data_IF_444763001710
#
_entry.id   IF_444763001710
#
_cell.length_a   1.000
_cell.length_b   1.000
_cell.length_c   1.000
_cell.angle_alpha   90.00
_cell.angle_beta   90.00
_cell.angle_gamma   90.00
#
_symmetry.space_group_name_H-M   'P 1'
#
loop_
_entity.id
_entity.type
_entity.pdbx_description
1 polymer ?
#
# COMPACT_ATOMS: atom_id res chain seq x y z
N UNK A 1 -12.13 -28.57 12.22
CA UNK A 1 -12.61 -27.68 11.80
C UNK A 1 -11.27 -26.76 10.65
N UNK A 2 -11.15 -26.69 9.27
CA UNK A 2 -10.21 -26.82 8.82
C UNK A 2 -9.80 -25.64 8.55
N UNK A 3 -8.40 -24.77 9.18
CA UNK A 3 -8.71 -23.36 9.20
C UNK A 3 -8.49 -23.26 7.57
N UNK A 4 -9.46 -22.13 7.18
CA UNK A 4 -9.56 -21.52 5.70
C UNK A 4 -8.52 -20.20 5.65
N UNK A 5 -7.54 -20.49 6.68
CA UNK A 5 -6.75 -19.47 6.08
C UNK A 5 -6.12 -19.63 4.64
N UNK A 6 -6.48 -17.91 4.37
CA UNK A 6 -6.19 -17.05 3.33
C UNK A 6 -4.59 -17.76 2.24
N UNK A 7 -4.42 -18.42 1.83
CA UNK A 7 -2.52 -18.33 1.35
C UNK A 7 -2.49 -17.43 0.70
N UNK A 8 -2.97 -16.92 -0.10
CA UNK A 8 -3.24 -15.71 -1.01
C UNK A 8 -4.13 -13.99 -0.81
N UNK A 9 -3.30 -13.20 -0.52
CA UNK A 9 -4.40 -12.16 -0.59
C UNK A 9 -3.72 -10.86 -1.73
N UNK A 10 -5.03 -10.08 -1.82
CA UNK A 10 -4.98 -9.18 -3.08
C UNK A 10 -5.69 -7.98 -2.14
N UNK A 11 -4.78 -6.90 -1.96
CA UNK A 11 -5.06 -5.68 -1.14
C UNK A 11 -4.78 -4.54 -2.27
N UNK A 12 -5.94 -3.43 -1.40
CA UNK A 12 -5.55 -2.02 -1.96
C UNK A 12 -4.22 -1.19 -0.96
N UNK A 13 -3.42 -0.23 -1.76
CA UNK A 13 -2.76 0.82 -0.73
C UNK A 13 -2.70 0.91 0.59
N UNK A 14 -4.08 1.13 0.95
CA UNK A 14 -4.36 1.33 2.28
C UNK A 14 -4.00 0.04 3.23
N UNK A 15 -3.94 -0.98 2.89
CA UNK A 15 -3.23 -2.18 3.30
C UNK A 15 -1.83 -2.26 3.45
N UNK A 16 -1.10 -1.39 2.32
CA UNK A 16 0.52 -1.89 2.30
C UNK A 16 1.18 -0.68 3.61
N UNK A 17 1.00 -0.86 4.58
CA UNK A 17 1.31 -0.80 5.84
C UNK A 17 2.77 -1.57 6.16
N UNK A 18 3.78 -1.20 6.50
CA UNK A 18 4.91 -2.15 7.38
C UNK A 18 4.68 -3.69 8.27
N UNK A 19 3.35 -2.98 9.66
CA UNK A 19 2.60 -4.35 10.18
C UNK A 19 2.30 -4.81 9.49
N UNK A 20 1.43 -4.29 8.49
CA UNK A 20 0.35 -5.67 7.39
C UNK A 20 1.51 -6.43 6.29
N UNK A 21 2.61 -5.92 5.91
CA UNK A 21 3.63 -6.90 4.94
C UNK A 21 4.14 -8.09 6.16
N UNK A 22 4.38 -7.71 7.35
CA UNK A 22 5.34 -8.34 8.29
C UNK A 22 4.25 -9.61 8.68
N UNK A 23 2.56 -9.09 9.23
CA UNK A 23 1.46 -10.32 9.35
C UNK A 23 2.21 -11.07 8.34
N UNK A 24 1.53 -10.92 7.23
CA UNK A 24 1.10 -11.50 5.91
C UNK A 24 2.35 -12.03 6.21
N UNK A 25 3.55 -11.94 6.45
CA UNK A 25 5.37 -12.30 6.33
C UNK A 25 5.56 -13.77 7.22
N UNK A 26 4.62 -13.48 8.56
CA UNK A 26 4.81 -14.36 9.79
C UNK A 26 3.72 -14.92 9.36
N UNK A 27 3.15 -15.03 8.80
CA UNK A 27 1.63 -16.26 8.22
C UNK A 27 1.47 -17.02 7.35
N UNK A 28 3.46 -16.34 6.93
CA UNK A 28 3.39 -17.16 4.77
C UNK A 28 2.15 -16.82 3.93
N UNK A 29 1.48 -15.90 4.09
CA UNK A 29 0.23 -14.93 2.90
C UNK A 29 1.15 -14.82 1.88
N UNK A 30 1.06 -14.42 0.93
CA UNK A 30 1.39 -14.39 -0.16
C UNK A 30 0.66 -12.85 -0.37
N UNK A 31 1.35 -12.09 -0.64
CA UNK A 31 0.84 -10.55 -1.01
C UNK A 31 1.00 -9.76 -1.37
N UNK A 32 0.03 -9.80 -2.22
CA UNK A 32 -0.65 -8.91 -3.63
C UNK A 32 -1.09 -7.41 -3.27
N UNK A 33 -0.30 -6.99 -2.51
CA UNK A 33 -1.20 -5.90 -1.76
C UNK A 33 -0.37 -4.62 -2.56
N UNK A 34 -0.88 -3.49 -2.93
CA UNK A 34 -0.22 -2.34 -3.54
C UNK A 34 0.31 -1.26 -2.32
N UNK A 35 1.14 -0.93 -2.34
CA UNK A 35 1.89 0.31 -1.65
C UNK A 35 1.27 1.56 -2.21
N UNK A 36 1.88 2.83 -1.18
CA UNK A 36 1.24 3.93 -1.71
C UNK A 36 2.61 4.29 -2.76
N UNK A 37 1.84 4.82 -3.78
CA UNK A 37 2.64 5.38 -5.04
C UNK A 37 2.80 4.55 -5.77
N UNK A 38 3.16 2.86 -5.81
CA UNK A 38 2.59 1.53 -6.61
C UNK A 38 2.64 2.34 -8.15
N UNK A 39 1.34 2.34 -8.45
CA UNK A 39 0.89 3.45 -9.71
C UNK A 39 1.79 4.38 -10.25
N UNK A 40 1.91 5.36 -9.25
CA UNK A 40 3.12 7.03 -9.60
C UNK A 40 4.54 6.16 -10.09
N UNK A 41 4.88 5.34 -9.39
CA UNK A 41 6.59 4.86 -9.70
C UNK A 41 6.39 4.04 -11.25
N UNK A 42 5.11 4.17 -11.69
CA UNK A 42 5.39 2.95 -13.43
C UNK A 42 5.16 4.44 -14.11
N UNK A 43 4.71 5.47 -13.75
CA UNK A 43 4.56 6.65 -14.81
C UNK A 43 6.20 7.47 -14.98
N UNK A 44 6.67 7.59 -16.27
CA UNK A 44 7.87 7.67 -16.70
C UNK A 44 8.35 9.54 -16.01
N UNK A 45 7.63 10.50 -15.71
CA UNK A 45 7.88 11.62 -15.33
C UNK A 45 7.99 11.40 -13.40
N UNK A 46 7.53 10.40 -13.25
CA UNK A 46 8.03 10.12 -11.40
C UNK A 46 9.36 9.26 -11.25
N UNK A 47 9.65 8.37 -11.83
CA UNK A 47 11.09 8.33 -12.57
C UNK A 47 11.94 8.41 -12.73
N UNK A 48 11.56 9.60 -13.28
CA UNK A 48 12.80 10.29 -13.97
C UNK A 48 12.81 11.94 -13.00
N UNK A 49 11.95 11.82 -12.04
CA UNK A 49 12.35 13.43 -11.18
C UNK A 49 13.37 13.10 -10.05
N UNK A 50 14.78 13.24 -10.05
CA UNK A 50 15.80 13.40 -9.17
C UNK A 50 15.61 13.64 -8.04
N UNK A 51 14.62 14.58 -8.03
CA UNK A 51 14.24 14.71 -6.56
C UNK A 51 13.04 14.09 -5.37
N UNK A 52 12.87 13.13 -6.04
CA UNK A 52 12.01 12.46 -5.30
C UNK A 52 13.00 11.38 -3.82
N UNK A 53 12.37 11.25 -3.17
CA UNK A 53 12.95 10.48 -1.85
C UNK A 53 13.44 8.77 -2.41
N UNK A 54 12.21 8.83 -2.87
CA UNK A 54 12.79 7.27 -3.80
C UNK A 54 13.59 6.82 -4.86
N UNK A 55 13.97 8.08 -5.18
CA UNK A 55 14.81 8.05 -6.47
C UNK A 55 16.39 8.77 -6.43
N UNK A 56 16.36 8.62 -5.06
CA UNK A 56 17.87 8.69 -4.44
C UNK A 56 18.68 7.62 -4.30
N UNK A 57 19.90 7.69 -4.68
CA UNK A 57 20.82 6.80 -4.81
C UNK A 57 21.31 6.72 -3.40
N UNK A 58 20.95 5.25 -2.07
CA UNK A 58 21.34 5.28 -1.34
C UNK A 58 22.48 3.97 -1.30
N UNK A 59 23.64 4.08 -0.75
CA UNK A 59 24.64 3.31 -0.32
C UNK A 59 24.76 2.67 0.89
N UNK A 60 24.60 1.31 0.73
CA UNK A 60 24.13 0.68 1.61
C UNK A 60 25.80 0.32 2.67
N UNK A 61 27.21 0.55 1.73
CA UNK A 61 28.22 0.25 2.45
C UNK A 61 28.88 1.44 3.13
N UNK A 62 28.76 2.48 3.07
CA UNK A 62 28.73 3.87 3.25
C UNK A 62 28.06 4.26 4.30
N UNK A 63 26.40 3.70 4.21
CA UNK A 63 25.24 3.97 5.22
C UNK A 63 25.32 5.69 4.56
N UNK A 64 25.17 6.00 3.51
CA UNK A 64 24.68 6.97 3.27
C UNK A 64 23.78 7.46 1.56
N UNK A 65 23.15 8.85 1.39
CA UNK A 65 22.24 9.10 0.08
C UNK A 65 22.96 10.06 -0.44
N UNK A 66 22.96 9.84 -1.87
CA UNK A 66 23.88 10.76 -3.00
C UNK A 66 22.56 11.63 -3.36
N UNK A 67 22.54 12.86 -3.06
CA UNK A 67 21.58 13.67 -3.28
C UNK A 67 21.26 14.86 -4.81
N UNK A 68 21.02 15.11 -5.43
CA UNK A 68 20.63 15.46 -7.20
C UNK A 68 21.74 16.27 -7.17
N UNK A 69 22.46 17.16 -6.13
CA UNK A 69 23.96 17.58 -5.98
C UNK A 69 25.00 17.22 -6.50
N UNK A 70 25.24 15.39 -6.41
CA UNK A 70 26.22 15.07 -5.63
C UNK A 70 26.50 14.83 -4.52
N UNK A 71 26.24 15.80 -3.75
CA UNK A 71 26.14 15.56 -2.39
C UNK A 71 25.85 14.39 -1.67
N UNK A 72 26.83 13.96 -0.52
CA UNK A 72 26.26 13.12 0.35
C UNK A 72 25.46 13.54 1.60
N UNK A 73 24.57 12.81 1.87
CA UNK A 73 23.42 12.73 3.14
C UNK A 73 23.75 11.73 3.72
N UNK A 74 24.27 12.57 4.68
CA UNK A 74 24.91 11.32 6.24
C UNK A 74 23.94 10.63 6.96
N UNK A 75 23.59 9.83 7.37
CA UNK A 75 23.65 9.09 8.40
C UNK A 75 23.35 9.62 9.94
N UNK A 76 22.74 10.33 10.75
CA UNK A 76 22.68 11.44 11.83
C UNK A 76 21.33 10.66 13.10
N UNK A 77 21.15 9.45 12.70
CA UNK A 77 20.16 9.16 13.99
C UNK A 77 18.84 7.93 13.05
N UNK A 78 18.36 7.59 14.34
CA UNK A 78 17.27 6.76 13.95
C UNK A 78 15.96 7.57 14.77
N UNK A 79 14.64 7.56 13.76
CA UNK A 79 13.59 8.15 14.43
C UNK A 79 12.61 6.85 14.75
N UNK A 80 12.10 6.58 15.98
CA UNK A 80 11.17 5.27 16.38
C UNK A 80 9.93 6.17 15.80
N UNK A 81 8.86 5.55 15.30
CA UNK A 81 7.17 6.14 15.12
C UNK A 81 6.40 4.67 15.65
N UNK A 82 5.35 5.50 16.48
CA UNK A 82 4.05 4.46 17.10
C UNK A 82 3.04 4.80 16.10
N UNK A 83 2.31 3.67 15.79
CA UNK A 83 1.29 3.73 14.84
C UNK A 83 -0.28 3.56 16.18
N UNK A 84 -1.33 4.55 15.49
CA UNK A 84 -2.45 4.30 16.33
C UNK A 84 -2.52 3.11 17.15
N UNK A 85 -2.18 1.96 16.00
CA UNK A 85 -2.94 0.26 16.89
C UNK A 85 -1.23 -0.04 18.03
N UNK A 86 -0.21 0.97 18.31
CA UNK A 86 0.71 0.72 18.92
C UNK A 86 2.44 0.16 18.21
N UNK A 87 2.12 -0.58 17.17
CA UNK A 87 2.86 -0.71 16.34
C UNK A 87 4.22 0.46 15.82
N UNK A 88 5.28 -0.47 16.36
CA UNK A 88 6.48 0.20 16.47
C UNK A 88 7.47 -0.04 15.13
N UNK A 89 7.83 1.00 14.32
CA UNK A 89 8.61 1.10 13.28
C UNK A 89 10.01 1.80 13.09
N UNK A 90 10.91 2.00 12.43
CA UNK A 90 11.93 2.48 12.62
C UNK A 90 12.29 3.14 11.25
N UNK A 91 13.36 4.46 11.65
CA UNK A 91 13.51 4.70 9.99
C UNK A 91 14.77 5.34 10.69
N UNK A 92 15.82 5.39 9.49
CA UNK A 92 17.16 5.87 9.12
C UNK A 92 16.86 7.22 8.80
N UNK A 93 17.63 8.51 9.81
CA UNK A 93 16.98 10.01 9.07
C UNK A 93 19.17 10.11 8.57
N UNK A 94 18.45 10.99 7.19
CA UNK A 94 19.66 11.02 6.53
C UNK A 94 19.67 12.62 6.11
N UNK A 95 21.09 13.46 6.56
CA UNK A 95 21.06 15.05 6.10
C UNK A 95 21.76 15.17 5.26
N UNK A 96 21.68 16.19 4.32
CA UNK A 96 22.69 16.87 3.66
C UNK A 96 23.83 17.68 4.53
N UNK A 97 24.85 17.90 4.39
CA UNK A 97 26.13 18.59 4.48
C UNK A 97 25.45 20.33 4.45
N UNK A 98 25.51 21.20 3.19
CA UNK A 98 25.21 21.79 3.25
C UNK A 98 23.64 22.14 1.69
N UNK A 99 23.27 22.86 1.75
CA UNK A 99 21.97 23.37 0.87
C UNK A 99 22.32 24.55 0.71
N UNK A 100 22.78 25.32 1.58
CA UNK A 100 22.21 26.61 1.24
C UNK A 100 22.53 27.24 -0.02
N UNK A 101 24.10 26.84 -0.75
CA UNK A 101 24.13 27.73 -1.90
C UNK A 101 24.18 27.03 -2.76
N UNK A 102 23.31 25.73 -2.99
CA UNK A 102 22.57 24.83 -4.19
C UNK A 102 22.25 25.40 -5.23
N UNK A 103 22.96 25.45 -6.02
CA UNK A 103 22.06 26.07 -6.99
C UNK A 103 20.73 24.92 -7.45
N UNK A 104 20.55 23.65 -7.15
CA UNK A 104 19.21 22.95 -7.04
C UNK A 104 18.54 23.23 -6.22
N UNK A 105 18.94 23.81 -5.25
CA UNK A 105 17.83 24.18 -3.75
C UNK A 105 16.19 24.54 -3.80
N UNK A 106 15.85 25.50 -4.85
CA UNK A 106 15.00 26.16 -5.34
C UNK A 106 13.76 24.74 -5.81
N UNK A 107 14.71 23.68 -6.50
CA UNK A 107 13.57 22.81 -7.06
C UNK A 107 13.76 21.74 -6.29
N UNK A 108 14.73 21.32 -5.53
CA UNK A 108 15.12 20.20 -4.49
C UNK A 108 13.58 20.51 -2.84
N UNK A 109 14.53 21.55 -2.31
CA UNK A 109 14.27 21.42 -1.14
C UNK A 109 13.24 23.09 -0.38
N UNK A 110 12.10 23.33 -0.48
CA UNK A 110 11.86 24.84 -0.17
C UNK A 110 12.10 24.86 1.32
N UNK A 111 12.49 24.13 2.76
CA UNK A 111 12.08 24.55 3.62
C UNK A 111 13.49 25.21 3.99
N UNK A 112 13.58 25.56 5.47
CA UNK A 112 14.93 26.43 6.02
C UNK A 112 15.47 24.94 6.22
N UNK A 113 17.05 25.46 6.33
CA UNK A 113 18.17 24.01 7.13
C UNK A 113 18.30 23.50 5.70
N UNK A 114 18.97 22.20 6.15
CA UNK A 114 19.58 21.30 4.89
C UNK A 114 18.59 20.19 5.15
N UNK A 115 18.08 19.73 3.70
CA UNK A 115 17.56 18.83 3.27
C UNK A 115 17.68 17.34 4.09
N UNK A 116 16.70 16.85 4.98
CA UNK A 116 16.43 15.83 5.47
C UNK A 116 15.82 14.27 5.18
N UNK A 117 16.17 13.38 5.04
CA UNK A 117 15.47 12.16 4.49
C UNK A 117 14.97 11.41 5.38
N UNK A 118 13.53 10.90 5.53
CA UNK A 118 13.64 9.70 6.55
C UNK A 118 13.45 8.51 5.54
N UNK A 119 14.01 7.60 5.64
CA UNK A 119 14.29 6.33 5.52
C UNK A 119 13.76 4.85 6.16
N UNK A 120 12.77 4.59 5.82
CA UNK A 120 12.55 3.39 6.68
C UNK A 120 13.02 2.00 5.48
N UNK A 121 13.82 1.36 5.82
CA UNK A 121 14.35 -0.17 4.85
C UNK A 121 13.53 -0.86 5.11
N UNK A 122 13.59 -1.09 6.26
CA UNK A 122 11.90 -2.62 6.64
C UNK A 122 10.58 -2.72 5.55
N UNK A 123 10.27 -1.46 5.70
CA UNK A 123 9.40 -0.90 4.44
C UNK A 123 9.82 -1.00 3.19
N UNK A 124 10.71 -0.40 3.18
CA UNK A 124 11.62 -0.70 1.70
C UNK A 124 11.95 -2.10 1.38
N UNK A 125 12.16 -2.68 1.66
CA UNK A 125 12.12 -4.14 1.49
C UNK A 125 11.04 -5.02 1.13
N UNK A 126 9.95 -4.80 1.85
CA UNK A 126 8.61 -4.99 1.95
C UNK A 126 7.54 -4.50 0.30
N UNK A 127 8.10 -3.61 -0.03
CA UNK A 127 7.44 -2.65 -0.93
C UNK A 127 8.23 -3.32 -1.80
N UNK A 128 9.59 -3.72 -2.30
CA UNK A 128 10.39 -4.17 -3.35
C UNK A 128 9.87 -5.87 -3.65
N UNK A 129 9.64 -6.24 -2.85
CA UNK A 129 9.10 -8.67 -2.70
C UNK A 129 7.52 -7.94 -3.09
N UNK A 130 7.08 -6.53 -2.60
CA UNK A 130 5.24 -6.60 -2.98
C UNK A 130 5.47 -5.66 -4.31
N UNK A 131 6.55 -5.60 -4.92
CA UNK A 131 6.45 -4.69 -6.59
C UNK A 131 6.65 -6.38 -7.53
N UNK A 132 7.48 -6.80 -7.40
CA UNK A 132 7.93 -8.40 -7.99
C UNK A 132 6.59 -8.74 -7.50
N UNK A 133 6.13 -9.09 -6.65
CA UNK A 133 4.94 -9.77 -7.04
C UNK A 133 3.54 -9.87 -8.02
N UNK A 134 3.34 -8.13 -7.89
CA UNK A 134 2.42 -7.12 -7.78
C UNK A 134 2.44 -6.99 -9.73
N UNK A 135 3.75 -7.04 -10.16
CA UNK A 135 4.76 -7.28 -11.62
C UNK A 135 4.49 -8.57 -12.60
N UNK A 136 4.26 -9.65 -11.81
CA UNK A 136 4.14 -11.09 -11.73
C UNK A 136 3.08 -11.21 -12.73
N UNK A 137 3.14 -12.38 -13.43
CA UNK A 137 2.24 -12.68 -14.26
C UNK A 137 0.99 -12.89 -13.59
N UNK A 138 0.98 -13.67 -12.25
CA UNK A 138 0.21 -13.94 -11.30
C UNK A 138 -0.62 -12.88 -10.54
N UNK A 139 0.53 -11.99 -10.32
CA UNK A 139 0.33 -10.60 -9.86
C UNK A 139 -0.97 -9.69 -11.21
N UNK A 140 -0.58 -9.97 -12.14
CA UNK A 140 -0.98 -9.19 -12.99
C UNK A 140 -2.41 -9.88 -13.41
N UNK A 141 -2.76 -11.23 -13.57
CA UNK A 141 -4.21 -11.69 -13.19
C UNK A 141 -4.82 -11.35 -12.25
N UNK A 142 -4.34 -10.94 -10.46
CA UNK A 142 -5.01 -10.94 -9.43
C UNK A 142 -5.68 -9.43 -9.68
N UNK A 143 -4.19 -8.32 -10.31
CA UNK A 143 -5.18 -6.79 -10.19
C UNK A 143 -5.99 -7.26 -11.11
N UNK A 144 -6.06 -7.40 -12.27
CA UNK A 144 -7.53 -7.70 -13.50
C UNK A 144 -8.54 -8.05 -12.96
N UNK A 145 -8.48 -8.93 -12.30
CA UNK A 145 -9.49 -9.42 -11.90
C UNK A 145 -10.40 -8.74 -10.78
N UNK A 146 -9.57 -8.08 -9.62
CA UNK A 146 -9.81 -7.25 -8.89
C UNK A 146 -11.66 -6.16 -9.03
N UNK A 147 -11.30 -5.29 -10.24
CA UNK A 147 -12.15 -4.44 -10.31
C UNK A 147 -13.85 -5.51 -10.92
N UNK A 148 -13.57 -6.50 -11.16
CA UNK A 148 -14.79 -7.16 -11.39
C UNK A 148 -15.86 -8.10 -10.08
N UNK A 149 -14.53 -8.37 -9.15
CA UNK A 149 -14.78 -9.03 -8.01
C UNK A 149 -15.14 -8.97 -6.79
N UNK A 150 -14.56 -7.13 -6.94
CA UNK A 150 -14.92 -6.46 -5.37
C UNK A 150 -15.16 -5.02 -5.72
N UNK A 151 -14.92 -4.35 -6.46
CA UNK A 151 -15.76 -3.35 -6.57
C UNK A 151 -17.34 -3.19 -7.73
N UNK A 152 -16.88 -4.68 -8.65
CA UNK A 152 -18.92 -4.70 -9.20
C UNK A 152 -19.68 -5.04 -7.94
N UNK A 153 -19.15 -5.97 -6.82
CA UNK A 153 -20.06 -6.23 -5.74
C UNK A 153 -20.70 -4.84 -5.06
N UNK A 154 -19.70 -3.70 -4.52
CA UNK A 154 -19.71 -2.33 -3.98
C UNK A 154 -21.05 -1.85 -5.06
N UNK A 155 -20.67 -1.63 -6.53
CA UNK A 155 -21.21 -1.08 -7.43
C UNK A 155 -22.79 -1.83 -7.47
N UNK A 156 -23.23 -2.81 -7.00
CA UNK A 156 -24.26 -3.15 -7.64
C UNK A 156 -24.87 -3.24 -5.64
N UNK A 157 -24.27 -3.18 -4.59
CA UNK A 157 -24.88 -2.90 -3.22
C UNK A 157 -25.11 -1.33 -3.48
N UNK A 158 -24.86 -0.57 -3.84
CA UNK A 158 -25.01 1.23 -3.96
C UNK A 158 -25.84 1.25 -4.61
N UNK A 159 -25.87 0.85 -6.42
CA UNK A 159 -26.72 1.50 -7.43
C UNK A 159 -28.11 0.33 -7.29
N UNK A 160 -28.26 -0.76 -7.35
CA UNK A 160 -28.77 -1.77 -7.87
C UNK A 160 -29.71 -1.87 -6.09
N UNK A 161 -29.22 -1.88 -5.15
CA UNK A 161 -29.86 -1.81 -4.05
C UNK A 161 -30.10 -0.79 -2.77
N UNK A 162 -29.52 0.46 -3.98
CA UNK A 162 -29.74 1.71 -3.06
C UNK A 162 -29.29 1.83 -2.29
N UNK A 163 -27.77 1.13 -1.38
CA UNK A 163 -27.25 1.07 -0.05
C UNK A 163 -26.36 2.78 -0.13
N UNK A 164 -26.92 3.57 0.16
CA UNK A 164 -26.17 4.50 -0.27
C UNK A 164 -25.44 4.95 1.41
N UNK A 165 -26.07 4.88 2.69
CA UNK A 165 -25.50 4.98 3.71
C UNK A 165 -26.00 3.70 4.72
N UNK A 166 -25.66 3.47 6.13
CA UNK A 166 -26.01 2.54 7.10
C UNK A 166 -27.08 3.58 7.94
N UNK A 167 -28.14 2.65 8.43
CA UNK A 167 -28.87 3.39 8.78
C UNK A 167 -28.73 3.28 10.44
N UNK A 168 -27.89 2.16 11.26
CA UNK A 168 -27.45 2.24 12.04
C UNK A 168 -26.44 2.91 12.77
N UNK A 169 -26.64 3.32 13.94
CA UNK A 169 -25.54 3.96 14.93
C UNK A 169 -24.73 3.08 15.39
N UNK A 170 -23.50 3.57 15.56
CA UNK A 170 -22.16 2.03 15.97
C UNK A 170 -21.68 0.91 16.01
N UNK A 171 -20.64 0.68 15.60
CA UNK A 171 -19.80 -0.21 14.95
C UNK A 171 -20.53 -1.90 15.07
N UNK A 172 -21.00 -2.31 16.45
CA UNK A 172 -21.63 -3.48 16.47
C UNK A 172 -23.07 -3.89 15.51
N UNK A 173 -23.60 -2.33 15.86
CA UNK A 173 -24.95 -2.41 15.08
C UNK A 173 -25.19 -2.22 13.60
N UNK A 174 -23.88 -1.50 12.85
CA UNK A 174 -23.01 -1.60 11.43
C UNK A 174 -22.60 -2.78 11.01
N UNK A 175 -21.93 -3.49 12.18
CA UNK A 175 -21.37 -4.96 11.23
C UNK A 175 -22.77 -5.95 11.01
N UNK A 176 -23.70 -5.65 12.06
CA UNK A 176 -24.98 -6.82 11.06
C UNK A 176 -25.62 -6.05 10.96
N UNK A 177 -25.96 -4.70 10.09
CA UNK A 177 -26.64 -4.09 9.08
C UNK A 177 -26.25 -4.31 7.96
N UNK A 178 -24.63 -4.78 7.83
CA UNK A 178 -23.49 -4.95 6.71
C UNK A 178 -23.88 -6.45 6.88
N UNK A 179 -23.36 -7.48 7.38
CA UNK A 179 -23.68 -8.53 7.76
C UNK A 179 -25.20 -9.23 6.91
N UNK A 180 -26.18 -8.94 7.51
CA UNK A 180 -27.69 -8.57 6.81
C UNK A 180 -27.27 -8.65 5.09
N UNK A 181 -26.90 -7.88 5.03
CA UNK A 181 -26.76 -6.96 3.14
C UNK A 181 -26.28 -7.96 2.61
N UNK A 182 -24.54 -8.47 3.63
CA UNK A 182 -24.15 -9.51 2.64
C UNK A 182 -24.64 -10.92 2.46
N UNK A 183 -25.16 -11.17 3.67
CA UNK A 183 -25.95 -12.42 3.33
C UNK A 183 -27.04 -12.23 2.22
N UNK A 184 -27.74 -11.69 2.32
CA UNK A 184 -28.53 -11.17 0.75
C UNK A 184 -28.18 -10.73 -0.51
N UNK A 185 -26.90 -10.27 -0.35
CA UNK A 185 -26.31 -10.37 -1.60
C UNK A 185 -25.70 -11.50 -2.28
N UNK A 186 -25.23 -12.58 -1.36
CA UNK A 186 -24.48 -13.85 -1.33
C UNK A 186 -25.78 -14.97 -2.03
N UNK A 187 -27.04 -14.59 -1.16
CA UNK A 187 -28.56 -15.63 -1.71
C UNK A 187 -28.71 -15.43 -3.00
N UNK A 188 -28.94 -14.08 -3.33
CA UNK A 188 -29.22 -13.79 -4.86
C UNK A 188 -28.04 -13.75 -5.23
N UNK A 189 -26.61 -14.31 -5.05
CA UNK A 189 -25.96 -14.41 -6.25
C UNK A 189 -26.01 -16.43 -6.47
N UNK A 190 -26.24 -16.69 -5.43
CA UNK A 190 -26.74 -18.39 -5.18
C UNK A 190 -27.90 -18.70 -6.40
N UNK A 191 -29.29 -17.61 -6.03
CA UNK A 191 -30.12 -18.11 -6.90
C UNK A 191 -30.24 -17.91 -8.25
N UNK A 192 -29.31 -17.04 -8.77
CA UNK A 192 -29.15 -16.68 -10.32
C UNK A 192 -28.17 -17.09 -10.99
N UNK A 193 -27.11 -18.23 -10.02
CA UNK A 193 -26.48 -18.92 -10.53
C UNK A 193 -27.22 -20.56 -10.97
N UNK A 194 -28.28 -21.36 -10.20
CA UNK A 194 -29.04 -22.02 -9.80
C UNK A 194 -30.28 -22.10 -11.03
N UNK A 195 -30.39 -20.63 -11.19
CA UNK A 195 -31.45 -20.69 -12.21
C UNK A 195 -30.55 -20.77 -13.87
N UNK A 196 -29.31 -20.57 -13.81
CA UNK A 196 -28.29 -20.45 -14.65
C UNK A 196 -28.07 -22.21 -15.32
N UNK A 197 -28.07 -22.66 -14.43
CA UNK A 197 -27.69 -24.55 -14.57
C UNK A 197 -29.36 -25.12 -14.85
N UNK A 198 -30.73 -24.83 -14.90
CA UNK A 198 -31.80 -24.91 -15.45
C UNK A 198 -32.16 -24.79 -16.53
N UNK A 199 -31.52 -24.01 -17.35
CA UNK A 199 -31.13 -23.52 -18.84
C UNK A 199 -30.37 -24.34 -19.78
N UNK A 200 -29.70 -25.08 -19.02
CA UNK A 200 -28.39 -25.93 -20.13
C UNK A 200 -29.11 -27.18 -20.45
#
# INVERSE_FOLDING_TARGET
MSDLCAHTVVADSGYGSEQNYEYMEQEDITAHVKYNYFHKEQKKAYRNNPFLPQNLVYDPDGDFIICPAGQTMNFIGTKNNISDLGYRSQASLYQAGNCQDCPLRMQCYKAKGNRMIELNHKLLAYRRKAKELLMSEEGLRHRSKRPVEVEAVFGQLKKNKMFNRFSMKGIKKVEIEFGLLAMAHNLLKMMKNLSLIHIS
#
